data_IF_053621031520
#
_entry.id   IF_053621031520
#
_cell.length_a   1.000
_cell.length_b   1.000
_cell.length_c   1.000
_cell.angle_alpha   90.00
_cell.angle_beta   90.00
_cell.angle_gamma   90.00
#
_symmetry.space_group_name_H-M   'P 1'
#
loop_
_entity.id
_entity.type
_entity.pdbx_description
1 polymer ?
#
# COMPACT_ATOMS: atom_id res chain seq x y z
N UNK A 1 -22.96 3.22 16.40
CA UNK A 1 -22.09 3.49 17.75
C UNK A 1 -20.80 2.82 18.05
N UNK A 2 -19.55 3.44 17.11
CA UNK A 2 -18.46 2.41 16.77
C UNK A 2 -18.51 2.07 18.48
N UNK A 3 -17.87 0.83 18.65
CA UNK A 3 -17.37 0.47 19.76
C UNK A 3 -15.97 0.27 19.64
N UNK A 4 -15.60 0.92 20.37
CA UNK A 4 -14.19 1.13 21.11
C UNK A 4 -13.89 -0.07 21.53
N UNK A 5 -12.89 -1.08 20.96
CA UNK A 5 -12.04 -2.04 22.11
C UNK A 5 -11.13 -1.23 22.80
N UNK A 6 -11.65 -1.81 23.79
CA UNK A 6 -11.19 -1.22 24.77
C UNK A 6 -9.80 -2.15 25.44
N UNK A 7 -8.73 -1.84 24.90
CA UNK A 7 -7.47 -2.84 24.80
C UNK A 7 -6.84 -2.65 26.53
N UNK A 8 -7.65 -1.81 27.12
CA UNK A 8 -7.63 -2.02 28.65
C UNK A 8 -7.80 -3.09 29.26
N UNK A 9 -9.10 -3.98 28.67
CA UNK A 9 -10.00 -5.62 29.40
C UNK A 9 -8.68 -6.40 28.92
N UNK A 10 -8.06 -6.47 28.35
CA UNK A 10 -6.89 -7.72 27.86
C UNK A 10 -5.48 -7.11 28.19
N UNK A 11 -5.24 -7.79 29.75
CA UNK A 11 -3.69 -7.57 30.44
C UNK A 11 -2.81 -7.62 29.03
N UNK A 12 -1.88 -6.28 28.69
CA UNK A 12 -0.83 -6.51 27.54
C UNK A 12 -0.10 -7.61 27.68
N UNK A 13 0.03 -8.19 29.21
CA UNK A 13 1.47 -9.47 29.33
C UNK A 13 0.64 -10.55 28.80
N UNK A 14 -0.57 -10.75 28.93
CA UNK A 14 -1.51 -11.82 28.15
C UNK A 14 -1.36 -11.85 25.91
N UNK A 15 -1.82 -10.85 26.13
CA UNK A 15 -1.54 -10.35 24.51
C UNK A 15 -0.25 -10.62 23.90
N UNK A 16 0.57 -9.85 24.65
CA UNK A 16 2.43 -10.67 24.42
C UNK A 16 2.45 -11.88 24.50
N UNK A 17 1.95 -12.69 25.88
CA UNK A 17 2.33 -14.01 25.58
C UNK A 17 1.97 -14.61 24.15
N UNK A 18 0.49 -14.96 23.72
CA UNK A 18 -0.33 -15.05 22.87
C UNK A 18 0.13 -14.89 21.71
N UNK A 19 0.77 -13.84 21.46
CA UNK A 19 1.59 -13.20 20.44
C UNK A 19 2.91 -13.78 20.07
N UNK A 20 3.91 -14.04 21.05
CA UNK A 20 4.64 -14.63 21.02
C UNK A 20 4.38 -16.10 20.81
N UNK A 21 3.40 -16.94 21.06
CA UNK A 21 2.88 -18.25 20.89
C UNK A 21 2.17 -18.69 19.49
N UNK A 22 1.91 -17.65 18.63
CA UNK A 22 1.64 -17.74 17.72
C UNK A 22 2.86 -17.03 16.72
N UNK A 23 4.12 -16.67 17.17
CA UNK A 23 5.15 -16.18 16.48
C UNK A 23 5.76 -17.63 16.06
N UNK A 24 5.83 -18.52 17.20
CA UNK A 24 6.47 -19.52 17.28
C UNK A 24 6.24 -20.78 16.31
N UNK A 25 4.64 -20.43 16.23
CA UNK A 25 3.70 -21.37 15.65
C UNK A 25 4.32 -20.74 14.09
N UNK A 26 5.27 -19.91 13.76
CA UNK A 26 5.38 -19.23 12.09
C UNK A 26 4.85 -19.02 11.64
N UNK A 27 3.97 -17.86 12.42
CA UNK A 27 2.74 -16.99 11.68
C UNK A 27 3.26 -15.47 11.60
N UNK A 28 3.23 -15.42 10.28
CA UNK A 28 3.70 -13.88 10.07
C UNK A 28 3.07 -12.61 11.01
N UNK A 29 3.74 -11.67 11.52
CA UNK A 29 3.17 -10.96 12.54
C UNK A 29 1.71 -10.49 12.33
N UNK A 30 1.34 -9.90 11.01
CA UNK A 30 0.06 -9.83 10.84
C UNK A 30 -0.89 -10.74 11.19
N UNK A 31 -0.62 -12.14 10.87
CA UNK A 31 -1.48 -13.46 10.50
C UNK A 31 -1.36 -13.93 12.00
N UNK A 32 -0.37 -13.48 12.84
CA UNK A 32 -0.54 -13.78 14.39
C UNK A 32 -1.58 -12.91 15.28
N UNK A 33 -1.83 -11.47 15.00
CA UNK A 33 -2.31 -10.38 15.46
C UNK A 33 -3.46 -10.83 15.06
N UNK A 34 -4.35 -11.18 14.11
CA UNK A 34 -5.74 -11.46 12.88
C UNK A 34 -6.09 -12.79 13.78
N UNK A 35 -5.19 -14.20 14.38
CA UNK A 35 -5.59 -15.25 14.93
C UNK A 35 -5.61 -14.42 16.02
N UNK A 36 -5.55 -13.48 16.71
CA UNK A 36 -5.98 -13.27 18.41
C UNK A 36 -7.06 -12.34 18.62
N UNK A 37 -7.59 -11.68 16.78
CA UNK A 37 -8.65 -10.99 16.65
C UNK A 37 -8.34 -9.55 16.62
N UNK A 38 -7.03 -9.37 16.98
CA UNK A 38 -6.31 -7.94 17.19
C UNK A 38 -5.98 -7.34 15.93
N UNK A 39 -5.77 -5.76 15.78
CA UNK A 39 -4.70 -5.41 14.77
C UNK A 39 -3.67 -5.56 15.30
N UNK A 40 -2.78 -5.43 14.10
CA UNK A 40 -1.16 -5.24 14.59
C UNK A 40 -0.97 -3.85 15.33
N UNK A 41 -1.62 -3.07 14.70
CA UNK A 41 -1.53 -1.37 15.65
C UNK A 41 -1.47 -1.86 17.46
N UNK A 42 -2.53 -2.82 17.48
CA UNK A 42 -2.86 -3.15 19.26
C UNK A 42 -1.90 -3.78 19.38
N UNK A 43 -1.50 -4.73 18.70
CA UNK A 43 -0.46 -5.52 19.51
C UNK A 43 0.92 -5.12 19.51
N UNK A 44 0.66 -4.55 18.66
CA UNK A 44 2.53 -3.11 18.89
C UNK A 44 2.33 -2.20 20.41
N UNK A 45 1.02 -1.69 20.45
CA UNK A 45 0.62 -0.92 21.50
C UNK A 45 0.75 -1.97 23.02
N UNK A 46 0.24 -2.98 22.67
CA UNK A 46 0.53 -4.27 24.00
C UNK A 46 2.54 -4.39 24.37
N UNK A 47 3.06 -4.07 23.14
CA UNK A 47 4.38 -4.50 23.92
C UNK A 47 5.15 -3.05 24.08
N UNK A 48 4.24 -1.93 23.70
CA UNK A 48 5.33 -0.67 24.72
C UNK A 48 5.69 -0.99 25.83
N UNK A 49 6.57 -0.16 26.35
CA UNK A 49 7.46 -0.15 28.13
C UNK A 49 8.12 -1.22 27.80
N UNK A 50 8.53 -1.53 29.54
CA UNK A 50 9.77 -2.72 29.05
C UNK A 50 9.21 -3.79 29.85
N UNK A 51 9.76 -4.88 29.27
CA UNK A 51 9.38 -6.36 29.01
C UNK A 51 10.32 -6.99 28.72
N UNK A 52 10.43 -8.49 29.32
CA UNK A 52 11.42 -9.36 28.72
C UNK A 52 10.91 -10.10 27.14
N UNK A 53 9.87 -9.54 26.95
CA UNK A 53 9.77 -9.99 25.26
C UNK A 53 10.96 -9.55 24.39
N UNK A 54 11.28 -10.50 22.71
CA UNK A 54 12.18 -10.02 22.18
C UNK A 54 11.50 -8.79 21.15
N UNK A 55 10.09 -8.80 20.78
CA UNK A 55 9.56 -7.46 20.23
C UNK A 55 10.02 -6.58 20.97
N UNK A 56 10.82 -5.75 21.03
CA UNK A 56 10.81 -4.42 21.60
C UNK A 56 9.93 -3.22 20.86
N UNK A 57 9.12 -2.34 21.59
CA UNK A 57 8.11 -1.32 20.69
C UNK A 57 8.45 0.28 21.30
N UNK A 58 9.08 1.19 20.63
CA UNK A 58 9.07 2.64 21.10
C UNK A 58 8.15 2.91 20.25
N UNK A 59 7.24 3.81 21.04
CA UNK A 59 6.17 4.38 20.32
C UNK A 59 7.08 5.80 20.09
N UNK A 60 6.22 6.74 19.07
CA UNK A 60 6.36 7.45 18.62
C UNK A 60 5.76 8.86 18.58
N UNK A 61 5.97 10.30 18.80
CA UNK A 61 5.14 11.30 18.14
C UNK A 61 4.68 11.27 17.05
N UNK A 62 3.08 11.89 16.94
CA UNK A 62 2.78 11.84 15.94
C UNK A 62 3.03 13.06 14.82
N UNK A 63 4.68 12.88 14.71
CA UNK A 63 5.31 14.16 14.18
C UNK A 63 5.61 13.62 12.27
N UNK A 64 4.48 12.88 11.81
CA UNK A 64 4.76 12.17 10.49
C UNK A 64 5.77 12.58 9.54
N UNK A 65 5.43 13.60 8.98
CA UNK A 65 6.52 14.63 8.38
C UNK A 65 7.92 14.90 8.21
N UNK A 66 8.31 15.30 9.87
CA UNK A 66 9.34 15.81 10.59
C UNK A 66 9.98 13.71 10.73
N UNK A 67 9.44 13.27 10.75
CA UNK A 67 10.13 11.93 11.01
C UNK A 67 10.59 11.44 9.88
N UNK A 68 10.11 11.29 8.78
CA UNK A 68 10.05 11.07 7.44
C UNK A 68 11.45 11.84 6.78
N UNK A 69 11.31 12.71 7.40
CA UNK A 69 12.68 14.08 6.75
C UNK A 69 13.82 13.61 7.63
N UNK A 70 13.76 13.56 8.77
CA UNK A 70 14.66 13.42 9.53
C UNK A 70 15.80 11.91 8.90
N UNK A 71 14.90 10.77 8.33
CA UNK A 71 15.25 9.73 8.00
C UNK A 71 16.73 9.87 6.75
N UNK A 72 16.46 10.56 5.81
CA UNK A 72 17.96 11.33 4.85
C UNK A 72 18.88 11.29 5.19
N UNK A 73 19.64 11.22 6.65
CA UNK A 73 20.69 11.19 7.20
C UNK A 73 21.25 9.20 7.41
N UNK A 74 19.95 8.59 7.42
CA UNK A 74 20.32 7.20 7.67
C UNK A 74 20.43 6.82 6.26
N UNK A 75 20.30 6.57 5.29
CA UNK A 75 21.36 6.35 3.97
C UNK A 75 20.05 5.34 3.39
N UNK A 76 20.45 4.48 2.49
CA UNK A 76 19.37 3.24 2.18
C UNK A 76 18.39 2.75 3.28
N UNK A 77 17.56 2.55 2.95
CA UNK A 77 16.14 1.92 3.89
C UNK A 77 15.22 1.43 2.70
N UNK A 78 14.42 0.44 3.10
CA UNK A 78 13.34 -0.19 2.25
C UNK A 78 11.75 0.37 2.91
N UNK A 79 11.48 0.99 1.96
CA UNK A 79 9.67 1.13 2.07
C UNK A 79 8.81 -0.14 1.71
N UNK A 80 7.98 -0.04 2.58
CA UNK A 80 6.92 -1.13 2.38
C UNK A 80 5.26 -0.69 2.70
N UNK A 81 4.75 -0.34 1.73
CA UNK A 81 3.44 -0.48 1.09
C UNK A 81 2.21 -1.50 1.33
N UNK A 82 1.37 -1.82 1.56
CA UNK A 82 0.44 -3.30 1.81
C UNK A 82 -0.45 -2.56 1.81
N UNK A 83 -1.76 -3.65 0.65
CA UNK A 83 -2.88 -3.94 1.32
C UNK A 83 -2.93 -5.31 1.70
N UNK A 84 -4.12 -5.93 1.19
CA UNK A 84 -4.45 -7.77 2.07
C UNK A 84 -4.07 -8.46 0.93
N UNK A 85 -3.94 -8.14 -0.52
CA UNK A 85 -3.46 -8.79 -1.53
C UNK A 85 -2.35 -8.55 -1.83
N UNK A 86 -1.53 -7.58 -1.98
CA UNK A 86 -0.05 -6.94 -2.53
C UNK A 86 0.94 -6.35 -1.30
N UNK A 87 1.83 -6.82 -1.21
CA UNK A 87 3.00 -6.20 -0.76
C UNK A 87 3.99 -5.15 -1.48
N UNK A 88 4.31 -4.01 -1.62
CA UNK A 88 5.40 -3.74 -2.19
C UNK A 88 6.60 -2.69 -1.72
N UNK A 89 7.72 -3.15 -1.95
CA UNK A 89 8.96 -2.90 -1.42
C UNK A 89 10.02 -2.74 -1.82
N UNK A 90 10.64 -1.49 -1.93
CA UNK A 90 11.20 -0.40 -2.47
C UNK A 90 12.46 -0.13 -1.81
N UNK A 91 13.57 -0.30 -2.18
CA UNK A 91 15.13 0.72 -1.44
C UNK A 91 15.50 1.44 -1.86
N UNK A 92 16.07 2.87 -1.33
CA UNK A 92 16.12 3.66 -1.38
C UNK A 92 15.95 5.09 -0.73
N UNK A 93 16.58 6.20 -0.59
CA UNK A 93 16.77 6.88 0.66
C UNK A 93 15.62 8.04 0.63
N UNK A 94 15.05 8.05 2.25
CA UNK A 94 13.64 9.20 2.71
C UNK A 94 14.70 10.64 2.35
N UNK A 95 14.36 10.96 1.36
CA UNK A 95 15.06 12.57 0.86
C UNK A 95 13.85 13.32 -0.13
N UNK A 96 13.48 14.74 -0.18
CA UNK A 96 13.23 15.50 -0.83
C UNK A 96 11.58 15.77 -0.60
N UNK A 97 10.82 15.48 0.75
CA UNK A 97 9.73 15.56 0.95
C UNK A 97 9.39 16.60 1.04
N UNK A 98 8.06 16.61 0.58
CA UNK A 98 6.99 18.18 0.74
C UNK A 98 6.04 18.05 0.81
N UNK A 99 5.24 18.85 0.99
CA UNK A 99 3.36 18.67 1.46
C UNK A 99 2.67 20.20 1.07
N UNK A 100 1.86 19.56 0.52
CA UNK A 100 0.53 19.93 -0.24
C UNK A 100 -0.69 20.06 0.54
N UNK A 101 -0.99 21.05 1.07
CA UNK A 101 -2.25 20.98 1.99
C UNK A 101 -2.33 19.85 2.87
N UNK A 102 -2.77 18.89 2.87
CA UNK A 102 -3.14 17.52 3.75
C UNK A 102 -2.35 16.33 3.44
N UNK A 103 -1.54 16.46 2.07
CA UNK A 103 -0.64 15.52 1.23
C UNK A 103 0.62 15.95 1.56
N UNK A 104 1.48 14.70 1.98
CA UNK A 104 2.88 14.98 1.70
C UNK A 104 3.21 13.51 0.54
N UNK A 105 4.07 14.18 -0.24
CA UNK A 105 5.02 14.00 -1.41
C UNK A 105 6.25 13.53 -1.37
N UNK A 106 6.71 12.56 -1.39
CA UNK A 106 8.54 12.29 -1.65
C UNK A 106 8.31 11.87 -3.15
N UNK A 107 9.47 12.18 -3.98
CA UNK A 107 9.05 11.74 -5.17
C UNK A 107 10.83 12.10 -5.87
N UNK A 108 11.62 10.80 -5.20
CA UNK A 108 12.68 10.64 -5.95
C UNK A 108 12.88 9.81 -7.18
N UNK A 109 14.34 9.51 -7.22
CA UNK A 109 14.59 8.17 -8.12
C UNK A 109 14.05 7.10 -7.97
N UNK A 110 14.10 6.43 -6.44
CA UNK A 110 14.19 5.53 -5.76
C UNK A 110 12.48 5.67 -5.20
N UNK A 111 12.45 6.48 -4.19
CA UNK A 111 11.17 6.33 -3.24
C UNK A 111 9.88 7.52 -4.02
N UNK A 112 8.75 6.93 -4.29
CA UNK A 112 7.91 7.81 -5.13
C UNK A 112 6.34 7.10 -3.82
N UNK A 113 6.55 8.37 -2.99
CA UNK A 113 5.35 8.25 -2.33
C UNK A 113 4.21 9.43 -1.98
N UNK A 114 2.96 9.35 -2.19
CA UNK A 114 2.16 10.08 -2.08
C UNK A 114 1.50 9.62 -0.58
N UNK A 115 1.31 10.60 0.67
CA UNK A 115 1.22 10.23 1.98
C UNK A 115 0.19 11.27 2.45
N UNK A 116 -0.98 10.27 2.85
CA UNK A 116 -2.23 10.75 3.69
C UNK A 116 -1.96 10.95 5.02
N UNK A 117 -2.02 11.80 5.85
CA UNK A 117 -1.32 11.93 6.97
C UNK A 117 -2.43 12.51 7.94
N UNK A 118 -3.40 12.54 7.46
CA UNK A 118 -5.04 12.44 8.31
C UNK A 118 -5.31 11.12 8.50
N UNK A 119 -4.73 10.33 7.58
CA UNK A 119 -5.26 8.40 8.05
C UNK A 119 -4.02 7.93 8.65
N UNK A 120 -2.99 8.38 9.64
CA UNK A 120 -2.33 8.14 10.45
C UNK A 120 -2.64 8.31 11.73
N UNK A 121 -2.57 7.68 12.71
CA UNK A 121 -2.25 7.70 13.78
C UNK A 121 -1.44 7.26 14.77
N UNK A 122 -1.08 5.89 14.71
CA UNK A 122 0.00 5.84 15.75
C UNK A 122 1.49 5.08 14.62
N UNK A 123 2.47 5.41 15.71
CA UNK A 123 3.88 5.27 15.01
C UNK A 123 4.66 4.21 16.08
N UNK A 124 5.50 3.27 15.36
CA UNK A 124 6.29 2.63 16.50
C UNK A 124 7.41 2.59 15.58
N UNK A 125 8.44 2.80 16.52
CA UNK A 125 9.79 1.97 16.26
C UNK A 125 9.87 0.61 16.93
N UNK A 126 10.08 -0.21 15.83
CA UNK A 126 9.73 -1.89 16.41
C UNK A 126 11.33 -2.41 15.81
N UNK A 127 12.05 -3.38 17.36
CA UNK A 127 12.85 -4.46 17.06
C UNK A 127 12.29 -5.60 17.61
N UNK A 128 12.54 -6.56 16.27
CA UNK A 128 12.08 -7.92 16.38
C UNK A 128 13.49 -8.77 16.08
N UNK A 129 13.45 -10.28 16.41
CA UNK A 129 14.31 -11.47 15.53
C UNK A 129 13.56 -11.98 14.42
N UNK A 130 14.95 -11.42 13.70
CA UNK A 130 14.90 -11.42 12.09
C UNK A 130 15.15 -13.15 12.39
N UNK A 131 15.02 -13.40 10.71
CA UNK A 131 15.16 -14.46 10.30
C UNK A 131 16.24 -15.37 11.04
N UNK A 132 17.07 -14.91 11.12
CA UNK A 132 18.19 -15.49 11.67
C UNK A 132 18.99 -15.08 12.89
N UNK A 133 17.90 -14.90 13.74
CA UNK A 133 18.62 -14.31 14.87
C UNK A 133 19.19 -13.05 15.01
N UNK A 134 19.30 -12.38 13.88
CA UNK A 134 19.78 -10.93 13.85
C UNK A 134 18.32 -9.83 14.16
N UNK A 135 19.14 -8.74 14.71
CA UNK A 135 17.84 -7.70 14.98
C UNK A 135 17.80 -7.23 14.15
N UNK A 136 15.93 -6.83 13.50
CA UNK A 136 15.65 -6.19 12.52
C UNK A 136 15.09 -5.22 13.18
N UNK A 137 15.32 -3.62 12.49
CA UNK A 137 14.55 -2.56 13.10
C UNK A 137 13.58 -2.21 11.89
N UNK A 138 12.70 -1.27 12.38
CA UNK A 138 11.58 -0.71 11.52
C UNK A 138 11.32 0.59 12.16
N UNK A 139 10.61 1.32 11.65
CA UNK A 139 9.46 1.96 11.50
C UNK A 139 8.44 1.75 10.83
N UNK A 140 7.23 2.05 12.08
CA UNK A 140 5.54 1.19 11.62
C UNK A 140 4.45 1.92 11.70
N UNK A 141 3.51 2.94 10.93
CA UNK A 141 2.73 3.35 10.83
C UNK A 141 1.32 3.04 10.73
N UNK A 142 0.09 3.40 11.41
CA UNK A 142 -0.53 2.66 11.59
C UNK A 142 -2.11 3.70 11.44
N UNK A 143 -3.29 3.27 10.67
CA UNK A 143 -4.45 3.84 10.92
C UNK A 143 -5.11 3.67 12.51
N UNK A 144 -6.23 4.23 12.57
CA UNK A 144 -7.25 4.65 13.66
C UNK A 144 -7.61 3.11 14.11
N UNK A 145 -7.29 2.42 12.72
CA UNK A 145 -8.16 0.88 13.06
C UNK A 145 -6.65 -0.25 13.34
N UNK A 146 -5.52 0.12 13.81
CA UNK A 146 -4.18 -0.44 13.73
C UNK A 146 -3.78 -1.18 12.24
N UNK A 147 -4.77 -0.89 11.38
CA UNK A 147 -4.36 -1.82 9.95
C UNK A 147 -2.92 -1.04 9.56
N UNK A 148 -1.96 -1.60 9.20
CA UNK A 148 -0.56 -0.95 8.23
C UNK A 148 -1.01 0.23 7.53
N UNK A 149 -0.05 1.57 7.93
CA UNK A 149 -0.43 2.27 6.60
C UNK A 149 1.32 2.15 5.74
N UNK A 150 1.88 2.31 6.65
CA UNK A 150 3.62 2.89 5.45
C UNK A 150 4.54 1.85 7.03
N UNK A 151 5.63 1.05 6.92
CA UNK A 151 6.69 0.48 7.26
C UNK A 151 7.96 0.91 6.67
N UNK A 152 8.97 1.24 7.07
CA UNK A 152 10.43 1.27 7.13
C UNK A 152 11.29 0.40 7.68
N UNK A 153 12.00 -0.12 6.71
CA UNK A 153 13.06 -0.98 7.76
C UNK A 153 14.22 -0.74 7.08
N UNK A 154 14.85 -0.89 8.14
CA UNK A 154 16.70 -1.03 7.94
C UNK A 154 17.37 -2.35 6.61
N UNK A 155 18.35 -1.65 6.39
CA UNK A 155 19.07 -2.46 5.39
C UNK A 155 20.60 -2.43 6.01
N UNK A 156 21.49 -3.16 5.25
CA UNK A 156 22.49 -3.43 5.85
C UNK A 156 23.78 -2.07 5.57
N UNK A 157 23.38 -1.30 4.44
CA UNK A 157 23.64 0.06 4.23
C UNK A 157 23.43 0.85 5.13
N UNK A 158 22.48 1.14 6.22
CA UNK A 158 21.79 1.77 6.63
C UNK A 158 23.07 2.65 7.57
N UNK A 159 22.92 3.57 7.62
CA UNK A 159 23.29 4.35 8.98
C UNK A 159 22.89 3.85 10.20
N UNK A 160 23.43 3.22 11.24
CA UNK A 160 22.50 2.89 12.48
C UNK A 160 22.78 4.11 13.66
N UNK A 161 23.57 4.33 13.07
CA UNK A 161 23.73 5.80 14.45
C UNK A 161 22.63 7.13 14.04
N UNK A 162 22.49 7.41 12.71
CA UNK A 162 21.55 8.10 12.51
C UNK A 162 20.08 7.72 12.73
N UNK A 163 20.34 6.13 12.63
CA UNK A 163 18.81 5.56 12.79
C UNK A 163 18.34 6.15 14.32
N UNK A 164 19.12 5.44 14.73
CA UNK A 164 19.24 6.09 16.74
C UNK A 164 19.17 7.16 17.06
N UNK A 165 19.60 7.85 16.45
CA UNK A 165 19.45 9.47 16.83
C UNK A 165 17.56 9.62 15.99
N UNK A 166 17.11 9.50 15.40
CA UNK A 166 15.74 9.43 14.82
C UNK A 166 14.70 8.81 15.64
N UNK A 167 14.97 7.56 15.93
CA UNK A 167 14.50 6.70 17.47
C UNK A 167 14.16 7.94 17.96
N UNK A 168 15.32 8.17 18.93
CA UNK A 168 15.57 8.71 20.26
C UNK A 168 14.84 10.43 20.11
N UNK A 169 14.84 10.82 19.30
CA UNK A 169 14.31 12.00 18.70
C UNK A 169 12.95 12.20 18.80
N UNK A 170 12.10 11.05 18.14
CA UNK A 170 10.84 10.94 17.87
C UNK A 170 10.12 10.34 19.17
N UNK A 171 10.83 9.82 20.15
CA UNK A 171 10.60 8.95 21.17
C UNK A 171 9.47 9.31 21.58
N UNK A 172 8.29 8.60 21.55
CA UNK A 172 7.09 9.32 23.02
C UNK A 172 7.01 8.79 24.50
N UNK A 173 7.25 9.26 25.58
CA UNK A 173 7.09 8.46 26.48
C UNK A 173 5.94 8.54 27.31
N UNK A 174 4.58 9.25 26.66
CA UNK A 174 3.40 8.80 27.30
C UNK A 174 2.48 8.36 26.00
N UNK A 175 2.40 7.56 25.29
CA UNK A 175 1.51 7.08 24.37
C UNK A 175 0.31 6.91 24.77
N UNK A 176 -0.81 7.15 23.57
CA UNK A 176 -1.95 6.83 24.40
C UNK A 176 -2.85 6.48 22.75
N UNK A 177 -2.40 5.00 23.09
CA UNK A 177 -3.17 5.01 21.69
C UNK A 177 -4.75 4.11 21.75
N UNK A 178 -5.88 4.41 21.38
CA UNK A 178 -6.62 3.32 20.84
C UNK A 178 -7.46 3.61 19.85
N UNK A 179 -7.24 1.89 19.48
CA UNK A 179 -8.08 1.50 18.04
C UNK A 179 -9.20 1.66 18.25
N UNK A 180 -9.71 1.80 17.15
CA UNK A 180 -11.43 1.66 16.92
C UNK A 180 -12.14 0.92 15.85
N UNK A 181 -12.88 0.07 16.12
CA UNK A 181 -13.33 -1.42 15.16
C UNK A 181 -13.48 -0.78 13.77
N UNK A 182 -13.05 -1.08 12.83
CA UNK A 182 -13.62 -1.06 11.66
C UNK A 182 -15.34 -0.96 11.38
N UNK A 183 -15.57 0.14 10.92
CA UNK A 183 -16.83 0.02 10.46
C UNK A 183 -17.49 -0.85 9.39
N UNK A 184 -18.08 -1.23 9.33
CA UNK A 184 -19.05 -1.98 8.09
C UNK A 184 -18.91 -1.09 6.96
N UNK A 185 -18.59 -1.21 5.36
CA UNK A 185 -18.67 -0.57 4.81
C UNK A 185 -20.55 -0.23 4.14
N UNK A 186 -20.55 1.15 4.20
CA UNK A 186 -21.43 1.39 3.68
C UNK A 186 -21.72 0.92 2.12
N UNK A 187 -23.30 0.28 1.70
CA UNK A 187 -23.54 -0.17 0.76
C UNK A 187 -23.07 0.83 -0.91
N UNK A 188 -22.76 -0.25 -1.41
CA UNK A 188 -22.94 0.59 -2.98
C UNK A 188 -24.22 1.34 -3.29
N UNK A 189 -24.27 2.45 -3.81
CA UNK A 189 -25.63 3.00 -4.65
C UNK A 189 -25.97 1.86 -5.76
N UNK A 190 -27.02 2.01 -6.01
CA UNK A 190 -27.60 0.95 -7.21
C UNK A 190 -27.14 1.75 -8.55
N UNK A 191 -26.50 0.74 -9.54
CA UNK A 191 -26.34 1.04 -10.24
C UNK A 191 -27.33 1.99 -11.58
N UNK A 192 -28.32 1.46 -11.26
CA UNK A 192 -29.78 2.51 -11.94
C UNK A 192 -29.92 4.07 -11.21
N UNK A 193 -29.15 3.92 -9.94
CA UNK A 193 -29.11 5.36 -9.52
C UNK A 193 -28.44 6.37 -10.27
N UNK A 194 -27.10 5.91 -10.52
CA UNK A 194 -26.21 6.79 -11.10
C UNK A 194 -26.78 7.60 -12.93
N UNK A 195 -26.37 8.62 -13.11
CA UNK A 195 -26.56 9.44 -13.99
C UNK A 195 -25.05 8.51 -14.96
N UNK A 196 -25.35 7.22 -15.60
CA UNK A 196 -23.96 6.95 -16.32
C UNK A 196 -23.76 8.00 -17.75
N UNK A 197 -25.05 8.24 -18.15
CA UNK A 197 -24.62 9.33 -19.58
C UNK A 197 -24.11 10.40 -19.17
N UNK A 198 -24.30 11.23 -17.84
CA UNK A 198 -23.16 12.22 -17.06
C UNK A 198 -22.22 11.99 -16.99
N UNK A 199 -21.69 10.50 -16.59
CA UNK A 199 -20.41 10.21 -15.94
C UNK A 199 -20.08 9.94 -17.48
N UNK A 200 -20.37 9.14 -18.26
CA UNK A 200 -19.76 9.61 -19.45
C UNK A 200 -19.26 10.18 -19.94
N UNK A 201 -19.90 11.58 -20.23
CA UNK A 201 -19.80 13.02 -20.81
C UNK A 201 -18.81 13.60 -19.93
N UNK A 202 -18.61 13.51 -18.41
CA UNK A 202 -17.46 13.99 -17.49
C UNK A 202 -16.52 13.34 -17.73
N UNK A 203 -15.96 11.82 -17.64
CA UNK A 203 -14.95 11.28 -18.24
C UNK A 203 -14.22 11.22 -19.19
N UNK A 204 -15.32 11.77 -20.15
CA UNK A 204 -14.51 12.15 -21.52
C UNK A 204 -13.65 13.47 -21.75
N UNK A 205 -14.26 14.29 -20.46
CA UNK A 205 -13.38 15.58 -20.72
C UNK A 205 -12.54 15.78 -19.76
N UNK A 206 -12.29 14.99 -19.15
CA UNK A 206 -11.00 14.47 -18.04
C UNK A 206 -9.69 15.41 -18.69
N UNK A 207 -9.04 16.41 -18.00
CA UNK A 207 -8.14 17.08 -18.35
C UNK A 207 -6.43 16.55 -17.84
N UNK A 208 -6.92 15.69 -16.72
CA UNK A 208 -6.04 15.25 -15.74
C UNK A 208 -6.58 14.01 -15.28
N UNK A 209 -5.31 12.81 -14.42
CA UNK A 209 -6.00 11.45 -13.87
C UNK A 209 -6.43 11.34 -12.42
N UNK A 210 -5.85 12.88 -12.20
CA UNK A 210 -6.13 13.46 -10.46
C UNK A 210 -7.96 13.73 -10.93
N UNK A 211 -8.26 14.55 -11.62
CA UNK A 211 -9.89 15.09 -11.51
C UNK A 211 -10.19 13.36 -11.48
N UNK A 212 -10.00 12.42 -11.93
CA UNK A 212 -10.95 11.30 -11.93
C UNK A 212 -11.59 11.07 -10.54
N UNK A 213 -10.96 11.24 -9.05
CA UNK A 213 -11.68 11.00 -7.96
C UNK A 213 -12.69 11.96 -7.83
N UNK A 214 -12.30 13.33 -8.22
CA UNK A 214 -13.34 14.37 -8.06
C UNK A 214 -14.53 14.10 -8.78
N UNK A 215 -14.54 13.40 -9.89
CA UNK A 215 -15.57 13.07 -10.86
C UNK A 215 -16.49 12.01 -9.92
N UNK A 216 -15.51 10.94 -9.67
CA UNK A 216 -16.35 9.66 -8.78
C UNK A 216 -17.38 10.59 -7.75
N UNK A 217 -16.84 11.43 -7.02
CA UNK A 217 -17.42 12.06 -5.56
C UNK A 217 -18.24 12.64 -6.21
N UNK A 218 -18.64 13.32 -7.27
CA UNK A 218 -19.43 14.36 -7.88
C UNK A 218 -20.97 13.90 -8.40
N UNK A 219 -20.93 12.05 -9.06
CA UNK A 219 -21.55 11.29 -9.52
C UNK A 219 -21.91 10.68 -8.13
N UNK A 220 -21.60 10.21 -6.90
CA UNK A 220 -21.88 9.66 -6.17
C UNK A 220 -21.25 7.86 -6.36
N UNK A 221 -20.19 7.57 -7.12
CA UNK A 221 -20.28 6.55 -7.81
C UNK A 221 -18.70 5.92 -7.24
N UNK A 222 -19.26 4.92 -6.94
CA UNK A 222 -17.39 3.65 -6.42
C UNK A 222 -16.75 3.91 -7.99
N UNK A 223 -15.74 3.42 -7.63
CA UNK A 223 -14.72 3.29 -8.53
C UNK A 223 -14.86 2.42 -9.91
N UNK A 224 -15.14 0.98 -8.96
CA UNK A 224 -15.09 -0.31 -9.72
C UNK A 224 -16.98 -0.22 -10.27
N UNK A 225 -17.77 0.65 -9.79
CA UNK A 225 -18.98 0.71 -10.52
C UNK A 225 -19.09 1.61 -12.14
N UNK A 226 -18.24 2.68 -11.69
CA UNK A 226 -17.67 3.40 -13.05
C UNK A 226 -17.52 2.93 -14.00
N UNK A 227 -16.34 1.83 -13.95
CA UNK A 227 -15.82 1.12 -14.56
C UNK A 227 -17.25 0.03 -15.35
N UNK A 228 -18.01 -0.59 -14.72
CA UNK A 228 -19.38 -1.04 -15.30
C UNK A 228 -20.02 0.06 -16.00
N UNK A 229 -19.98 0.78 -15.73
CA UNK A 229 -21.07 1.81 -16.36
C UNK A 229 -21.23 2.73 -17.41
N UNK A 230 -19.07 2.55 -17.77
CA UNK A 230 -18.69 2.87 -18.42
C UNK A 230 -17.98 1.97 -19.89
N UNK A 231 -18.36 0.56 -19.64
CA UNK A 231 -17.77 -0.24 -19.88
C UNK A 231 -18.20 -0.27 -21.23
N UNK A 232 -17.33 -0.33 -22.53
CA UNK A 232 -16.84 -0.13 -23.95
C UNK A 232 -16.81 1.16 -24.68
N UNK A 233 -16.81 1.87 -23.47
CA UNK A 233 -16.46 3.54 -23.79
C UNK A 233 -14.94 3.49 -23.24
N UNK A 234 -14.76 3.41 -22.34
CA UNK A 234 -13.49 4.24 -20.95
C UNK A 234 -12.78 2.59 -20.55
N UNK A 235 -13.65 1.50 -20.20
CA UNK A 235 -13.63 0.83 -19.88
C UNK A 235 -13.58 -0.96 -20.16
N UNK A 236 -12.99 -1.79 -20.11
CA UNK A 236 -13.10 -3.54 -20.79
C UNK A 236 -12.89 -4.29 -19.48
N UNK A 237 -13.40 -5.43 -18.81
CA UNK A 237 -12.78 -6.15 -18.07
C UNK A 237 -11.99 -7.08 -18.51
N UNK A 238 -10.85 -7.73 -18.05
CA UNK A 238 -9.73 -8.37 -18.26
C UNK A 238 -9.72 -9.59 -17.62
N UNK A 239 -9.54 -10.52 -18.30
CA UNK A 239 -8.79 -11.86 -17.29
C UNK A 239 -8.38 -11.86 -15.61
N UNK A 240 -8.49 -12.20 -14.64
CA UNK A 240 -7.97 -11.91 -13.47
C UNK A 240 -6.15 -12.51 -14.59
N UNK A 241 -5.84 -13.90 -14.98
CA UNK A 241 -4.93 -14.15 -15.54
C UNK A 241 -4.39 -12.54 -16.21
N UNK A 242 -4.52 -11.92 -16.28
CA UNK A 242 -3.96 -10.38 -17.28
C UNK A 242 -2.67 -9.70 -16.31
N UNK A 243 -2.95 -10.03 -15.30
CA UNK A 243 -1.92 -9.45 -14.66
C UNK A 243 -0.49 -10.30 -14.19
N UNK A 244 -0.55 -11.49 -14.91
CA UNK A 244 0.58 -12.33 -14.90
C UNK A 244 1.07 -11.91 -16.25
N UNK A 245 0.40 -12.10 -17.22
CA UNK A 245 1.19 -12.16 -18.44
C UNK A 245 1.62 -10.51 -18.81
N UNK A 246 0.24 -9.32 -18.09
CA UNK A 246 1.25 -7.90 -18.22
C UNK A 246 2.62 -7.95 -17.63
N UNK A 247 3.24 -8.71 -16.44
CA UNK A 247 4.35 -8.82 -15.61
C UNK A 247 5.69 -9.26 -16.28
N UNK A 248 4.83 -10.70 -16.89
CA UNK A 248 5.94 -11.33 -17.71
C UNK A 248 6.55 -11.12 -19.27
N UNK A 249 5.33 -10.37 -19.96
CA UNK A 249 5.51 -9.59 -20.87
C UNK A 249 6.31 -7.95 -20.61
N UNK A 250 6.04 -7.37 -20.00
CA UNK A 250 6.76 -6.16 -19.31
C UNK A 250 8.21 -6.60 -19.36
N UNK A 251 8.32 -7.32 -18.22
CA UNK A 251 10.10 -8.01 -18.48
C UNK A 251 10.27 -8.39 -19.53
N UNK A 252 9.63 -9.38 -20.63
CA UNK A 252 10.42 -9.78 -21.72
C UNK A 252 10.62 -8.22 -22.81
N UNK A 253 9.95 -7.51 -22.46
CA UNK A 253 10.18 -6.97 -23.55
C UNK A 253 11.06 -5.01 -22.85
N UNK A 254 11.55 -5.96 -21.31
CA UNK A 254 12.22 -4.43 -21.10
C UNK A 254 11.36 -3.27 -20.83
N UNK A 255 10.70 -3.22 -20.83
CA UNK A 255 9.22 -2.36 -20.71
C UNK A 255 8.87 -1.52 -19.64
N UNK A 256 9.69 -0.58 -19.27
CA UNK A 256 9.25 0.09 -17.95
C UNK A 256 7.74 0.33 -17.83
N UNK A 257 7.68 -0.16 -16.56
CA UNK A 257 6.20 0.33 -16.53
C UNK A 257 6.23 0.85 -14.31
N UNK A 258 4.84 1.84 -14.58
CA UNK A 258 4.68 1.79 -12.87
C UNK A 258 3.38 1.22 -12.08
N UNK A 259 3.91 0.73 -11.36
CA UNK A 259 3.15 -0.37 -9.88
C UNK A 259 3.14 0.54 -9.06
N UNK A 260 1.91 1.40 -8.73
CA UNK A 260 0.83 1.52 -7.81
C UNK A 260 0.55 0.80 -6.44
N UNK A 261 1.06 0.82 -5.34
CA UNK A 261 -0.05 -0.31 -4.28
C UNK A 261 -0.36 0.71 -3.24
N UNK A 262 -1.60 1.11 -3.15
CA UNK A 262 -2.19 2.14 -1.85
C UNK A 262 -2.58 1.13 -0.46
N UNK A 263 -2.23 1.92 0.80
CA UNK A 263 -2.96 1.60 1.75
C UNK A 263 -4.03 2.64 2.26
N UNK A 264 -4.49 2.63 3.24
CA UNK A 264 -5.55 3.88 3.50
C UNK A 264 -5.37 5.00 3.71
N UNK A 265 -3.42 5.60 4.16
CA UNK A 265 -3.07 6.42 4.15
C UNK A 265 -1.04 6.88 3.42
N UNK A 266 -1.08 5.93 2.68
CA UNK A 266 -0.08 5.66 1.37
C UNK A 266 -0.52 5.13 0.45
N UNK A 267 0.07 6.05 -0.76
CA UNK A 267 0.04 5.27 -2.43
C UNK A 267 1.80 4.91 -2.32
N UNK A 268 2.30 4.02 -2.63
CA UNK A 268 3.89 3.60 -3.23
C UNK A 268 3.96 3.40 -4.50
N UNK A 269 4.63 3.80 -4.95
CA UNK A 269 5.21 3.63 -6.44
C UNK A 269 6.23 3.41 -6.94
N UNK A 270 6.06 2.28 -7.96
CA UNK A 270 7.77 1.77 -8.66
C UNK A 270 7.78 2.81 -9.68
N UNK A 271 8.67 2.93 -10.32
CA UNK A 271 8.33 3.58 -11.81
C UNK A 271 10.28 2.90 -12.21
N UNK A 272 10.15 2.16 -13.35
CA UNK A 272 11.30 1.33 -13.93
C UNK A 272 10.82 -0.30 -14.42
N UNK A 273 11.92 -0.71 -14.85
CA UNK A 273 11.85 -2.08 -15.68
C UNK A 273 11.02 -3.28 -14.52
N UNK A 274 10.41 -4.49 -14.71
CA UNK A 274 10.59 -5.31 -13.66
C UNK A 274 11.26 -6.42 -14.81
N UNK A 275 11.86 -8.10 -13.73
CA UNK A 275 13.05 -8.55 -14.49
C UNK A 275 12.43 -9.91 -14.51
N UNK A 276 12.17 -10.07 -12.80
CA UNK A 276 12.39 -11.62 -12.09
C UNK A 276 11.29 -11.66 -11.92
N UNK A 277 10.17 -12.39 -12.87
CA UNK A 277 8.90 -13.01 -12.44
C UNK A 277 8.79 -13.97 -11.99
N UNK A 278 8.26 -14.29 -10.47
CA UNK A 278 8.71 -15.70 -9.86
C UNK A 278 7.04 -16.13 -9.29
N UNK A 279 6.41 -16.82 -10.21
CA UNK A 279 4.49 -17.81 -9.38
C UNK A 279 5.73 -18.35 -8.14
N UNK A 280 4.47 -18.37 -7.19
CA UNK A 280 4.71 -19.24 -6.15
C UNK A 280 3.33 -19.68 -5.91
N UNK A 281 2.89 -20.75 -5.71
CA UNK A 281 2.00 -21.62 -5.08
C UNK A 281 2.08 -22.27 -3.66
N UNK A 282 1.68 -21.95 -2.62
CA UNK A 282 1.30 -22.57 -1.18
C UNK A 282 0.34 -23.05 -1.30
N UNK A 283 -0.09 -24.60 -0.60
CA UNK A 283 -1.32 -24.54 0.79
C UNK A 283 -2.50 -23.47 0.71
N UNK A 284 -3.42 -23.14 0.41
CA UNK A 284 -4.02 -21.82 0.21
C UNK A 284 -3.72 -20.41 -0.18
N UNK A 285 -2.98 -20.16 -1.11
CA UNK A 285 -2.23 -19.11 -1.64
C UNK A 285 -1.69 -19.12 -3.28
N UNK A 286 -2.11 -18.36 -3.76
CA UNK A 286 -1.14 -18.45 -5.15
C UNK A 286 -0.78 -16.61 -5.35
N UNK A 287 0.24 -16.71 -5.52
CA UNK A 287 1.78 -15.62 -5.96
C UNK A 287 2.14 -15.06 -7.01
N UNK A 288 1.96 -14.06 -7.51
CA UNK A 288 3.01 -13.85 -8.46
C UNK A 288 3.90 -12.64 -7.63
N UNK A 289 5.49 -12.57 -7.96
CA UNK A 289 6.50 -11.99 -7.28
C UNK A 289 7.17 -11.38 -8.20
N UNK A 290 7.66 -10.37 -7.89
CA UNK A 290 8.85 -9.70 -8.87
C UNK A 290 9.75 -9.82 -7.46
N UNK A 291 10.77 -9.51 -8.08
CA UNK A 291 11.79 -9.90 -6.92
C UNK A 291 12.93 -9.40 -7.60
N UNK A 292 13.34 -8.25 -8.04
CA UNK A 292 14.61 -7.45 -8.55
C UNK A 292 15.55 -6.56 -7.46
N UNK A 293 16.69 -6.56 -7.70
CA UNK A 293 17.12 -5.98 -6.75
C UNK A 293 16.65 -4.53 -6.65
N UNK A 294 16.37 -4.05 -5.18
CA UNK A 294 16.00 -2.41 -4.75
C UNK A 294 14.42 -2.61 -4.83
N UNK A 295 13.52 -3.70 -5.19
CA UNK A 295 12.07 -3.79 -5.76
C UNK A 295 12.08 -4.86 -5.52
N UNK A 296 10.66 -4.79 -4.55
CA UNK A 296 9.68 -6.73 -4.76
C UNK A 296 8.50 -6.18 -4.63
N UNK A 297 7.77 -7.29 -5.64
CA UNK A 297 6.30 -6.93 -5.18
C UNK A 297 6.27 -8.27 -5.31
N UNK A 298 4.68 -8.42 -3.89
CA UNK A 298 4.22 -10.16 -3.87
C UNK A 298 2.99 -9.72 -4.02
N UNK A 299 1.80 -10.28 -5.16
CA UNK A 299 0.72 -10.17 -5.33
C UNK A 299 0.05 -11.77 -4.91
N UNK A 300 -0.90 -11.84 -4.39
CA UNK A 300 -1.93 -12.91 -4.45
C UNK A 300 -3.03 -12.82 -4.99
N UNK A 301 -2.64 -13.71 -6.38
CA UNK A 301 -3.68 -13.84 -7.23
C UNK A 301 -5.01 -14.81 -6.91
N UNK A 302 -4.87 -15.06 -6.17
CA UNK A 302 -6.18 -15.69 -5.63
C UNK A 302 -6.93 -15.16 -4.97
N UNK A 303 -6.48 -13.38 -4.24
CA UNK A 303 -7.87 -12.53 -3.58
C UNK A 303 -7.88 -11.55 -4.87
N UNK A 304 -7.53 -11.84 -6.33
CA UNK A 304 -8.14 -10.81 -7.01
C UNK A 304 -9.32 -11.39 -7.62
N UNK A 305 -10.50 -10.34 -7.62
CA UNK A 305 -11.56 -10.64 -8.51
C UNK A 305 -12.43 -10.10 -9.55
N UNK A 306 -11.46 -9.24 -9.85
CA UNK A 306 -11.63 -8.56 -11.00
C UNK A 306 -10.64 -7.62 -11.48
N UNK A 307 -10.14 -7.35 -12.69
CA UNK A 307 -8.95 -6.92 -13.41
C UNK A 307 -9.79 -6.36 -14.68
N UNK A 308 -9.82 -4.46 -14.57
CA UNK A 308 -9.82 -3.44 -15.95
C UNK A 308 -8.80 -2.90 -16.55
N UNK A 309 -8.99 -3.02 -18.03
CA UNK A 309 -8.20 -2.04 -18.46
C UNK A 309 -9.36 -0.62 -18.21
N UNK A 310 -8.55 0.44 -18.18
CA UNK A 310 -9.10 1.96 -17.98
C UNK A 310 -8.07 2.91 -18.50
N UNK A 311 -9.21 3.86 -19.45
CA UNK A 311 -8.44 4.66 -20.48
C UNK A 311 -9.08 6.17 -20.17
N UNK A 312 -8.38 6.93 -19.53
CA UNK A 312 -8.35 7.89 -18.65
C UNK A 312 -7.96 9.49 -20.03
N UNK A 313 -8.69 10.03 -20.87
CA UNK A 313 -8.59 11.35 -21.46
C UNK A 313 -7.71 12.27 -20.87
N UNK A 314 -6.90 12.66 -21.17
CA UNK A 314 -5.94 13.93 -20.70
C UNK A 314 -5.27 14.78 -21.44
N UNK A 315 -4.90 15.90 -21.27
CA UNK A 315 -4.41 17.14 -21.88
C UNK A 315 -3.24 16.32 -22.77
N UNK A 316 -2.38 15.11 -22.07
CA UNK A 316 -1.31 15.07 -22.95
C UNK A 316 -1.49 13.20 -23.64
N UNK A 317 -2.73 13.39 -23.96
CA UNK A 317 -3.72 12.64 -24.21
C UNK A 317 -4.08 11.28 -23.79
N UNK A 318 -4.79 10.01 -24.13
CA UNK A 318 -4.82 8.80 -23.52
C UNK A 318 -3.91 8.20 -22.15
N UNK A 319 -4.44 8.03 -21.04
CA UNK A 319 -3.92 7.58 -20.52
C UNK A 319 -4.35 6.04 -20.08
N UNK A 320 -3.77 4.82 -20.24
CA UNK A 320 -4.06 3.87 -20.36
C UNK A 320 -3.59 2.99 -18.34
N UNK A 321 -4.31 2.34 -17.83
CA UNK A 321 -4.50 1.65 -16.70
C UNK A 321 -5.00 0.29 -16.84
N UNK A 322 -4.23 -0.93 -16.37
CA UNK A 322 -4.96 -2.45 -15.78
C UNK A 322 -4.72 -2.16 -13.73
N UNK A 323 -6.22 -2.13 -13.63
CA UNK A 323 -6.32 -1.81 -12.20
C UNK A 323 -7.29 -3.17 -11.94
N UNK A 324 -7.14 -3.45 -10.59
CA UNK A 324 -6.85 -4.78 -9.98
C UNK A 324 -7.50 -4.96 -8.57
N UNK A 325 -9.00 -5.56 -8.38
CA UNK A 325 -9.61 -5.01 -7.30
C UNK A 325 -10.27 -6.60 -6.40
N UNK A 326 -10.09 -6.66 -5.31
CA UNK A 326 -10.62 -7.91 -4.45
C UNK A 326 -12.00 -7.80 -4.35
N UNK A 327 -11.87 -8.56 -3.31
CA UNK A 327 -13.56 -9.28 -3.05
C UNK A 327 -14.73 -8.05 -2.57
N UNK A 328 -14.24 -7.43 -1.91
CA UNK A 328 -14.31 -5.99 -1.14
C UNK A 328 -15.11 -4.69 -2.32
N UNK A 329 -14.05 -4.96 -3.41
CA UNK A 329 -14.11 -3.68 -4.66
C UNK A 329 -13.04 -2.75 -4.22
N UNK A 330 -12.26 -3.12 -2.93
CA UNK A 330 -11.00 -2.36 -3.02
C UNK A 330 -9.75 -2.36 -3.92
N UNK A 331 -9.19 -1.39 -4.54
CA UNK A 331 -8.54 -1.41 -5.46
C UNK A 331 -6.57 -2.24 -4.59
N UNK A 332 -6.78 -3.40 -5.15
CA UNK A 332 -5.34 -4.37 -4.86
C UNK A 332 -4.32 -3.75 -5.08
N UNK A 333 -4.07 -3.38 -7.02
CA UNK A 333 -2.80 -2.28 -7.90
C UNK A 333 -3.33 -1.92 -9.06
N UNK A 334 -2.53 -0.80 -9.23
CA UNK A 334 -2.75 -0.16 -10.65
C UNK A 334 -1.33 -0.26 -10.95
N UNK A 335 -1.25 -0.64 -13.28
CA UNK A 335 -0.42 -0.63 -13.45
C UNK A 335 -0.66 0.66 -14.71
N UNK A 336 0.85 1.10 -14.72
CA UNK A 336 0.72 2.15 -15.82
C UNK A 336 1.89 1.98 -16.83
N UNK A 337 1.88 2.37 -17.99
CA UNK A 337 3.26 2.82 -18.40
C UNK A 337 4.15 4.19 -17.87
N UNK A 338 5.52 3.78 -18.07
CA UNK A 338 6.68 4.97 -17.52
C UNK A 338 5.91 6.07 -18.40
N UNK A 339 5.76 7.79 -17.51
CA UNK A 339 5.51 8.79 -18.56
C UNK A 339 5.30 10.24 -17.71
N UNK A 340 6.13 10.86 -18.23
CA UNK A 340 6.30 12.10 -17.47
C UNK A 340 5.34 13.40 -18.16
N UNK A 341 5.02 14.29 -17.27
CA UNK A 341 4.45 14.93 -17.00
C UNK A 341 4.15 16.32 -18.76
N UNK A 342 3.05 15.95 -19.29
CA UNK A 342 3.68 16.57 -20.61
C UNK A 342 3.80 16.06 -22.02
N UNK A 343 4.01 14.50 -21.50
CA UNK A 343 4.45 13.55 -22.37
C UNK A 343 2.87 12.41 -22.54
N UNK A 344 2.55 11.84 -23.57
CA UNK A 344 1.82 11.05 -24.08
C UNK A 344 2.63 9.62 -23.41
N UNK A 345 1.59 8.64 -22.65
CA UNK A 345 1.89 7.19 -22.78
C UNK A 345 2.84 6.51 -23.79
N UNK A 346 3.95 6.20 -23.03
CA UNK A 346 4.69 4.56 -24.53
C UNK A 346 3.71 3.95 -25.29
N UNK A 347 3.55 4.09 -26.37
CA UNK A 347 2.75 3.48 -27.80
C UNK A 347 3.16 1.82 -26.74
N UNK A 348 4.19 1.24 -26.67
CA UNK A 348 4.54 0.06 -26.40
C UNK A 348 3.58 -0.14 -25.33
N UNK A 349 3.42 0.11 -24.33
CA UNK A 349 2.73 -0.02 -23.08
C UNK A 349 0.97 -0.30 -23.18
N UNK A 350 0.88 0.94 -23.98
CA UNK A 350 -0.67 1.00 -25.16
C UNK A 350 -0.92 -0.36 -25.72
N UNK A 351 -0.13 -1.17 -26.51
CA UNK A 351 0.16 -2.09 -27.17
C UNK A 351 -0.32 -3.43 -26.17
N UNK A 352 0.43 -3.37 -25.27
CA UNK A 352 0.61 -3.86 -24.35
C UNK A 352 -0.41 -4.27 -23.40
N UNK A 353 -1.09 -3.39 -22.66
CA UNK A 353 -1.93 -3.03 -21.99
C UNK A 353 -3.41 -3.73 -22.72
N UNK A 354 -3.24 -3.24 -24.25
CA UNK A 354 -4.56 -3.97 -24.88
C UNK A 354 -4.72 -4.82 -25.65
N UNK A 355 -3.57 -5.79 -25.75
CA UNK A 355 -3.02 -7.41 -25.95
C UNK A 355 -3.85 -8.05 -25.14
N UNK A 356 -3.83 -7.64 -23.43
CA UNK A 356 -4.14 -8.40 -22.59
C UNK A 356 -5.34 -9.39 -22.72
N UNK A 357 -6.05 -10.28 -22.02
CA UNK A 357 -6.83 -11.28 -22.43
C UNK A 357 -8.09 -10.62 -21.63
N UNK A 358 -9.21 -10.99 -22.67
CA UNK A 358 -10.05 -10.11 -22.20
C UNK A 358 -11.14 -11.51 -21.26
N UNK A 359 -11.91 -10.63 -19.84
CA UNK A 359 -12.75 -11.75 -19.24
C UNK A 359 -13.80 -11.90 -19.87
#
# INVERSE_FOLDING_TARGET
>A
MNTVVDTSLCDAAQIRAAFDQARKQGLRAKDAAQSLGLSEGAVLAAHCGEHAGSLQVQPLKPQWLEILQALQPCGPLMALTRNEAVVHEKDGIYQGFTKEGPIGLCNNEDIDLRLFFFAWHAGFAVTESGRYGQPMHSLQFYDQHGTAVHKIYVRPQTEMQAWEQVVQAFADSAPRYSFVEKAERAPVADDASIDAAGLRQAWAQLKDTHDFFGMLKTFGCERQQSFRLTRGAFCEPLSNTAVTQLLEQAASAELPIMVFVGSKGCIQIHSGPVRHIKPLQTPGSDWINVLDPGFNLHLRRDLITSTWLVRKPTTDGVVTSVELFDATGDVVAMFFGVRKPGQAELQAWRTLAEGLPRA
#
